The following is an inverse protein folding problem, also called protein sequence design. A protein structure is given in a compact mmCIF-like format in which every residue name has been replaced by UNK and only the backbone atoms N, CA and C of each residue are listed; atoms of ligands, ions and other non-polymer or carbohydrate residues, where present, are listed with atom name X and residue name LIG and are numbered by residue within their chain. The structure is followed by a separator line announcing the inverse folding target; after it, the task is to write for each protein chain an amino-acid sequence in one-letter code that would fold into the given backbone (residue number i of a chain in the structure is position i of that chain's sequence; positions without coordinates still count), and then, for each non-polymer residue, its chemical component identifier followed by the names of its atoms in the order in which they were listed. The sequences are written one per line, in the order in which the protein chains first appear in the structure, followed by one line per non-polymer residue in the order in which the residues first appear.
data_IF_868525998666
#
_entry.id   IF_868525998666
#
_cell.length_a   1.000
_cell.length_b   1.000
_cell.length_c   1.000
_cell.angle_alpha   90.00
_cell.angle_beta   90.00
_cell.angle_gamma   90.00
#
_symmetry.space_group_name_H-M   'P 1'
#
loop_
_entity.id
_entity.type
_entity.pdbx_description
1 polymer ?
#
# COMPACT_ATOMS: atom_id res chain seq x y z
N UNK A 1 -29.77 -14.65 5.92
CA UNK A 1 -29.26 -13.88 7.00
C UNK A 1 -28.72 -14.96 8.14
N UNK A 2 -27.71 -15.19 7.87
CA UNK A 2 -26.44 -16.02 8.69
C UNK A 2 -26.20 -15.47 9.44
N UNK A 3 -27.13 -15.05 10.96
CA UNK A 3 -27.11 -14.64 12.01
C UNK A 3 -26.83 -15.23 13.11
N UNK A 4 -25.82 -15.53 13.55
CA UNK A 4 -25.90 -16.55 15.02
C UNK A 4 -24.85 -15.67 16.27
N UNK A 5 -25.06 -15.36 17.41
CA UNK A 5 -24.54 -15.07 18.24
C UNK A 5 -23.91 -13.58 18.04
N UNK A 6 -25.06 -12.74 17.41
CA UNK A 6 -24.91 -11.25 17.21
C UNK A 6 -23.50 -10.64 17.12
N UNK A 7 -22.95 -11.77 16.33
CA UNK A 7 -21.66 -11.59 15.51
C UNK A 7 -21.88 -10.41 14.11
N UNK A 8 -21.60 -9.33 14.16
CA UNK A 8 -21.10 -8.09 12.99
C UNK A 8 -20.11 -8.72 11.97
N UNK A 9 -20.75 -8.79 10.58
CA UNK A 9 -19.52 -8.72 9.64
C UNK A 9 -19.35 -7.99 9.00
N UNK A 10 -18.29 -7.03 8.56
CA UNK A 10 -18.57 -6.17 7.36
C UNK A 10 -17.17 -6.38 6.53
N UNK A 11 -17.44 -6.52 5.24
CA UNK A 11 -16.86 -6.20 4.65
C UNK A 11 -16.53 -4.26 3.59
N UNK A 12 -15.20 -4.11 3.55
CA UNK A 12 -15.07 -2.53 3.43
C UNK A 12 -14.46 -2.44 2.01
N UNK A 13 -14.63 -2.01 1.06
CA UNK A 13 -13.97 -1.53 -0.02
C UNK A 13 -13.21 -0.35 0.41
N UNK A 14 -11.89 0.09 -0.11
CA UNK A 14 -11.10 1.33 0.29
C UNK A 14 -11.72 2.43 -0.28
N UNK A 15 -11.77 3.88 0.70
CA UNK A 15 -11.92 4.67 0.28
C UNK A 15 -10.77 5.79 0.05
N UNK A 16 -11.01 6.16 -1.57
CA UNK A 16 -10.14 7.21 -1.95
C UNK A 16 -9.84 8.79 -1.21
N UNK A 17 -10.71 9.64 -0.83
CA UNK A 17 -10.76 10.93 -0.52
C UNK A 17 -10.46 11.09 0.90
N UNK A 18 -11.00 10.89 1.62
CA UNK A 18 -11.11 10.89 3.04
C UNK A 18 -10.32 10.06 3.61
N UNK A 19 -10.35 8.76 3.52
CA UNK A 19 -9.03 7.62 3.89
C UNK A 19 -7.80 8.24 3.69
N UNK A 20 -7.79 8.55 2.16
CA UNK A 20 -6.23 8.66 1.81
C UNK A 20 -5.36 10.52 2.46
N UNK A 21 -6.11 11.49 2.54
CA UNK A 21 -5.96 12.53 3.87
C UNK A 21 -6.16 12.01 4.88
N UNK A 22 -6.92 11.78 5.73
CA UNK A 22 -6.60 10.93 7.00
C UNK A 22 -5.07 9.85 7.07
N UNK A 23 -4.82 9.39 6.36
CA UNK A 23 -3.24 8.74 6.17
C UNK A 23 -2.44 9.75 5.82
N UNK A 24 -2.45 10.84 5.05
CA UNK A 24 -1.45 11.76 4.85
C UNK A 24 -1.17 12.35 6.20
N UNK A 25 -2.47 13.02 6.91
CA UNK A 25 -2.49 13.62 8.36
C UNK A 25 -1.49 12.45 9.41
N UNK A 26 -1.31 11.44 9.66
CA UNK A 26 -1.02 10.58 10.21
C UNK A 26 0.39 10.56 10.16
N UNK A 27 0.76 10.33 8.82
CA UNK A 27 2.10 10.24 8.64
C UNK A 27 2.82 11.55 8.62
N UNK A 28 1.86 12.57 8.71
CA UNK A 28 3.01 13.96 8.46
C UNK A 28 2.72 14.27 10.22
N UNK A 29 1.94 13.62 11.11
CA UNK A 29 2.60 13.60 12.45
C UNK A 29 3.29 12.31 13.17
N UNK A 30 4.09 11.85 12.04
CA UNK A 30 4.94 10.50 12.10
C UNK A 30 4.50 9.44 13.03
N UNK A 31 2.81 9.39 12.83
CA UNK A 31 2.02 8.33 13.61
C UNK A 31 2.21 7.08 12.77
N UNK A 32 2.46 7.10 11.69
CA UNK A 32 3.10 6.28 10.60
C UNK A 32 4.09 6.65 9.88
N UNK A 33 5.13 5.35 9.96
CA UNK A 33 6.50 5.53 8.94
C UNK A 33 6.01 4.82 7.75
N UNK A 34 5.72 5.54 6.47
CA UNK A 34 5.74 4.39 5.29
C UNK A 34 6.77 3.94 4.30
N UNK A 35 8.34 4.21 5.46
CA UNK A 35 9.14 3.15 4.97
C UNK A 35 9.45 1.98 5.41
N UNK A 36 8.49 1.54 6.64
CA UNK A 36 8.14 0.25 6.91
C UNK A 36 7.83 -0.67 6.00
N UNK A 37 6.57 -0.66 4.83
CA UNK A 37 6.26 -0.97 3.83
C UNK A 37 6.80 -1.03 2.74
N UNK A 38 7.69 0.33 2.36
CA UNK A 38 8.47 0.41 1.19
C UNK A 38 9.71 -0.29 1.14
N UNK A 39 9.11 -1.69 0.73
CA UNK A 39 10.34 -1.81 0.31
C UNK A 39 11.33 -1.75 -1.12
N UNK A 40 10.77 -1.52 -2.43
CA UNK A 40 11.62 -0.99 -3.24
C UNK A 40 11.08 -0.31 -3.97
N UNK A 41 12.13 0.02 -4.69
CA UNK A 41 11.94 1.70 -5.71
C UNK A 41 12.43 1.00 -6.73
N UNK A 42 11.94 1.34 -8.41
CA UNK A 42 12.42 1.41 -9.63
C UNK A 42 12.56 2.53 -10.23
N UNK A 43 13.20 3.05 -10.98
CA UNK A 43 12.69 3.93 -12.23
C UNK A 43 11.79 3.62 -13.28
N UNK A 44 10.97 4.76 -13.73
CA UNK A 44 9.75 4.08 -15.00
C UNK A 44 10.41 3.16 -15.80
N UNK A 45 11.88 3.28 -16.49
CA UNK A 45 12.20 2.41 -17.22
C UNK A 45 12.02 1.43 -16.98
N UNK A 46 11.75 0.76 -15.50
CA UNK A 46 11.94 -0.73 -15.06
C UNK A 46 10.94 -0.96 -14.70
N UNK A 47 9.51 -0.54 -15.16
CA UNK A 47 8.17 -0.91 -15.04
C UNK A 47 8.08 -2.16 -15.08
N UNK A 48 8.37 -3.38 -16.14
CA UNK A 48 8.45 -4.47 -16.20
C UNK A 48 8.85 -5.85 -14.64
N UNK A 49 10.00 -4.78 -14.19
CA UNK A 49 10.60 -5.86 -13.50
C UNK A 49 10.19 -5.10 -12.17
N UNK A 50 9.67 -4.18 -12.07
CA UNK A 50 8.73 -3.80 -10.37
C UNK A 50 7.47 -4.79 -10.63
N UNK A 51 6.77 -4.27 -11.60
CA UNK A 51 5.70 -5.10 -11.29
C UNK A 51 6.11 -6.98 -11.31
N UNK A 52 7.22 -7.58 -11.81
CA UNK A 52 7.34 -9.11 -11.13
C UNK A 52 7.77 -8.87 -9.93
N UNK A 53 8.28 -8.58 -9.45
CA UNK A 53 9.02 -8.19 -8.14
C UNK A 53 7.67 -7.79 -7.00
N UNK A 54 6.36 -7.31 -7.29
CA UNK A 54 5.49 -7.24 -6.78
C UNK A 54 4.62 -8.64 -6.69
N UNK A 55 4.45 -9.43 -8.20
CA UNK A 55 3.62 -10.35 -7.95
C UNK A 55 4.25 -11.50 -7.40
N UNK A 56 5.21 -11.26 -7.95
CA UNK A 56 6.48 -13.02 -7.56
C UNK A 56 6.98 -12.97 -6.14
N UNK A 57 6.70 -11.65 -5.47
CA UNK A 57 7.34 -11.58 -3.68
C UNK A 57 8.68 -11.37 -3.49
N UNK A 58 10.04 -11.01 -5.44
CA UNK A 58 11.01 -11.34 -4.84
C UNK A 58 11.49 -10.71 -4.02
N UNK A 59 12.61 -10.56 -3.19
CA UNK A 59 13.19 -10.43 -1.97
C UNK A 59 12.01 -9.70 -1.05
N UNK A 60 11.35 -10.59 -0.73
CA UNK A 60 9.96 -9.86 0.35
C UNK A 60 9.36 -9.07 0.10
N UNK A 61 9.48 -8.70 -1.33
CA UNK A 61 8.78 -7.24 -1.69
C UNK A 61 7.55 -7.30 -0.88
N UNK A 62 6.92 -6.16 -0.20
CA UNK A 62 5.76 -5.44 0.35
C UNK A 62 5.01 -4.63 -0.46
N UNK A 63 5.61 -3.12 -0.14
CA UNK A 63 5.59 -2.42 -1.84
C UNK A 63 6.65 -2.05 -2.27
N UNK A 64 6.29 -2.30 -3.82
CA UNK A 64 6.70 -1.48 -4.50
C UNK A 64 6.87 -0.02 -5.27
N UNK A 65 7.35 0.91 -5.53
CA UNK A 65 7.05 2.49 -6.49
C UNK A 65 7.89 2.25 -7.42
N UNK A 66 7.58 3.07 -8.49
CA UNK A 66 7.95 3.60 -9.36
C UNK A 66 8.17 4.79 -9.62
N UNK A 67 8.92 5.47 -9.68
CA UNK A 67 9.51 6.69 -9.99
C UNK A 67 9.75 7.36 -11.43
N UNK A 68 9.03 8.12 -11.46
CA UNK A 68 8.95 9.19 -12.63
C UNK A 68 10.58 9.72 -12.97
N UNK A 69 10.96 10.75 -12.22
CA UNK A 69 11.95 10.97 -12.25
C UNK A 69 13.34 9.96 -11.91
N UNK A 70 14.38 10.59 -12.31
CA UNK A 70 15.69 9.88 -12.36
C UNK A 70 16.56 11.37 -10.96
N UNK A 71 16.41 10.37 -10.00
CA UNK A 71 17.42 11.09 -8.37
C UNK A 71 18.71 11.24 -8.91
#
# INVERSE_FOLDING_TARGET
YLVRNNIYVFGIRGEGKSATHRAAALMAQKRFDAKLIHTHTFPLADVPTAIRYARERIEDAIKVVVQIRET
#
